data_IF_224892301844
#
_entry.id   IF_224892301844
#
_cell.length_a   1.000
_cell.length_b   1.000
_cell.length_c   1.000
_cell.angle_alpha   90.00
_cell.angle_beta   90.00
_cell.angle_gamma   90.00
#
_symmetry.space_group_name_H-M   'P 1'
#
loop_
_entity.id
_entity.type
_entity.pdbx_description
1 polymer ?
#
# COMPACT_ATOMS: atom_id res chain seq x y z
N UNK A 1 34.15 28.58 -31.11
CA UNK A 1 33.00 28.17 -29.96
C UNK A 1 32.31 29.26 -28.81
N UNK A 2 32.63 30.58 -29.43
CA UNK A 2 32.18 31.61 -28.09
C UNK A 2 31.16 31.94 -29.37
N UNK A 3 30.82 31.56 -30.28
CA UNK A 3 28.86 31.97 -30.78
C UNK A 3 27.51 31.52 -30.37
N UNK A 4 28.09 30.16 -29.73
CA UNK A 4 26.81 29.41 -29.22
C UNK A 4 26.71 29.71 -28.03
N UNK A 5 27.31 30.37 -27.21
CA UNK A 5 27.10 30.74 -25.52
C UNK A 5 26.18 31.86 -25.46
N UNK A 6 26.45 33.02 -26.62
CA UNK A 6 25.58 34.17 -26.54
C UNK A 6 24.25 33.61 -27.06
N UNK A 7 23.51 32.86 -27.10
CA UNK A 7 22.01 32.75 -27.71
C UNK A 7 21.81 32.27 -26.88
N UNK A 8 22.40 31.12 -25.73
CA UNK A 8 21.70 31.21 -24.35
C UNK A 8 21.76 32.38 -23.09
N UNK A 9 22.88 33.39 -23.35
CA UNK A 9 23.08 34.16 -22.34
C UNK A 9 22.97 35.61 -23.41
N UNK A 10 23.12 35.94 -24.52
CA UNK A 10 23.67 37.02 -24.94
C UNK A 10 22.83 38.03 -24.97
N UNK A 11 21.12 37.76 -24.02
CA UNK A 11 20.27 39.04 -23.65
C UNK A 11 19.24 38.69 -22.79
N UNK A 12 18.97 39.57 -21.62
CA UNK A 12 18.52 39.53 -20.64
C UNK A 12 17.01 38.37 -20.77
N UNK A 13 16.57 38.47 -21.98
CA UNK A 13 15.21 37.40 -22.25
C UNK A 13 15.84 36.83 -22.15
N UNK A 14 16.93 35.91 -23.00
CA UNK A 14 17.62 34.38 -23.41
C UNK A 14 17.98 33.48 -21.85
N UNK A 15 18.79 34.89 -21.37
CA UNK A 15 19.16 34.48 -19.65
C UNK A 15 18.32 33.93 -18.53
N UNK A 16 17.25 34.75 -18.91
CA UNK A 16 15.68 34.40 -17.99
C UNK A 16 15.56 33.01 -18.50
N UNK A 17 15.38 32.45 -20.17
CA UNK A 17 14.56 31.73 -20.20
C UNK A 17 15.45 29.98 -20.08
N UNK A 18 16.81 30.88 -20.13
CA UNK A 18 18.08 29.64 -20.15
C UNK A 18 17.79 28.85 -17.96
N UNK A 19 17.63 30.24 -17.39
CA UNK A 19 17.60 29.87 -16.20
C UNK A 19 16.51 29.50 -14.95
N UNK A 20 15.09 29.68 -15.96
CA UNK A 20 14.09 28.71 -16.01
C UNK A 20 13.92 27.27 -16.80
N UNK A 21 14.64 27.16 -17.49
CA UNK A 21 14.66 26.27 -18.08
C UNK A 21 15.72 24.92 -17.67
N UNK A 22 16.69 25.81 -16.58
CA UNK A 22 18.11 24.72 -15.89
C UNK A 22 17.22 24.56 -14.56
N UNK A 23 16.13 25.74 -13.90
CA UNK A 23 15.67 25.11 -12.89
C UNK A 23 14.33 24.32 -13.17
N UNK A 24 13.75 24.12 -13.99
CA UNK A 24 12.89 23.11 -14.02
C UNK A 24 13.23 22.06 -14.98
N UNK A 25 13.88 21.64 -15.52
CA UNK A 25 15.09 20.78 -15.35
C UNK A 25 15.63 20.00 -14.34
N UNK A 26 16.03 20.79 -13.46
CA UNK A 26 16.54 20.17 -12.09
C UNK A 26 15.66 19.76 -11.02
N UNK A 27 13.74 20.84 -11.29
CA UNK A 27 12.60 20.20 -10.36
C UNK A 27 12.27 18.17 -11.05
N UNK A 28 12.07 18.57 -12.41
CA UNK A 28 11.72 17.33 -13.14
C UNK A 28 13.05 16.34 -12.81
N UNK A 29 14.52 15.99 -12.71
CA UNK A 29 15.48 15.31 -12.27
C UNK A 29 15.26 14.95 -11.15
N UNK A 30 15.03 15.65 -9.96
CA UNK A 30 14.53 15.49 -8.40
C UNK A 30 13.15 14.35 -7.96
N UNK A 31 12.49 15.61 -9.13
CA UNK A 31 10.82 14.36 -8.89
C UNK A 31 10.95 13.60 -9.50
N UNK A 32 12.02 12.92 -10.72
CA UNK A 32 12.17 11.88 -11.47
C UNK A 32 12.71 10.79 -10.33
N UNK A 33 14.17 11.19 -9.87
CA UNK A 33 14.81 10.62 -8.79
C UNK A 33 13.95 9.34 -7.69
N UNK A 34 13.17 11.14 -6.71
CA UNK A 34 12.46 10.59 -5.11
C UNK A 34 11.35 9.31 -5.98
N UNK A 35 10.37 9.28 -7.16
CA UNK A 35 9.67 8.51 -7.78
C UNK A 35 10.75 7.27 -7.81
N UNK A 36 11.26 7.49 -8.27
CA UNK A 36 12.25 6.13 -8.78
C UNK A 36 12.92 5.45 -7.80
N UNK A 37 13.32 6.17 -6.20
CA UNK A 37 13.55 5.43 -5.13
C UNK A 37 12.26 5.06 -4.49
N UNK A 38 11.31 5.36 -4.90
CA UNK A 38 10.21 5.39 -3.67
C UNK A 38 9.47 3.85 -4.45
N UNK A 39 9.96 3.83 -5.79
CA UNK A 39 9.54 2.79 -6.88
C UNK A 39 9.89 1.33 -6.40
N UNK A 40 11.32 1.95 -6.19
CA UNK A 40 12.42 0.45 -5.72
C UNK A 40 12.27 0.28 -4.50
N UNK A 41 11.78 0.93 -3.43
CA UNK A 41 11.72 0.67 -1.47
C UNK A 41 10.54 -0.06 -1.78
N UNK A 42 9.31 0.41 -2.71
CA UNK A 42 8.08 -0.45 -2.55
C UNK A 42 8.23 -1.80 -3.37
N UNK A 43 9.09 -1.75 -4.73
CA UNK A 43 9.43 -3.43 -4.94
C UNK A 43 10.16 -4.60 -3.80
N UNK A 44 11.30 -3.77 -3.48
CA UNK A 44 12.00 -4.55 -2.41
C UNK A 44 10.72 -5.21 -0.81
N UNK A 45 10.14 -3.92 0.07
CA UNK A 45 9.09 -4.49 0.19
C UNK A 45 7.96 -5.25 -0.54
N UNK A 46 7.64 -5.36 -1.31
CA UNK A 46 6.25 -5.97 -2.15
C UNK A 46 7.00 -7.29 -2.52
N UNK A 47 8.82 -7.68 -2.81
CA UNK A 47 9.29 -8.97 -2.89
C UNK A 47 9.17 -10.03 -1.56
N UNK A 48 9.37 -9.24 -0.25
CA UNK A 48 9.29 -9.79 1.23
C UNK A 48 7.88 -10.33 1.17
N UNK A 49 6.74 -9.85 0.88
CA UNK A 49 5.21 -10.16 1.05
C UNK A 49 5.40 -11.40 0.16
N UNK A 50 5.32 -11.01 -1.22
CA UNK A 50 5.28 -12.28 -1.64
C UNK A 50 6.09 -13.39 -1.58
N UNK A 51 7.40 -13.41 -1.32
CA UNK A 51 7.93 -14.32 -1.21
C UNK A 51 7.31 -15.32 0.84
N UNK A 52 6.82 -14.43 1.34
CA UNK A 52 6.25 -14.99 2.44
C UNK A 52 4.84 -16.02 1.76
N UNK A 53 4.03 -15.55 0.99
CA UNK A 53 2.94 -16.34 0.40
C UNK A 53 3.50 -17.60 0.31
N UNK A 54 4.67 -18.06 -0.24
CA UNK A 54 5.03 -19.25 -1.07
C UNK A 54 6.23 -20.03 0.08
N UNK A 55 6.29 -19.44 1.14
CA UNK A 55 7.10 -19.92 2.05
C UNK A 55 6.28 -20.72 3.26
N UNK A 56 6.71 -22.36 3.62
CA UNK A 56 6.50 -23.08 4.49
C UNK A 56 5.51 -22.48 5.74
N UNK A 57 3.97 -22.96 6.23
CA UNK A 57 3.91 -23.08 7.17
C UNK A 57 4.48 -23.23 8.52
N UNK A 58 4.61 -22.13 9.45
CA UNK A 58 5.25 -22.23 10.35
C UNK A 58 4.35 -21.57 12.07
N UNK A 59 5.02 -22.21 13.46
CA UNK A 59 3.73 -22.42 14.08
C UNK A 59 4.23 -20.39 15.05
N UNK A 60 3.12 -19.98 15.29
CA UNK A 60 3.33 -18.61 15.82
C UNK A 60 4.27 -18.67 17.25
N UNK A 61 5.53 -17.77 16.87
CA UNK A 61 6.45 -17.20 16.96
C UNK A 61 5.98 -16.99 18.93
N UNK A 62 6.41 -17.37 19.90
CA UNK A 62 6.03 -16.52 21.22
C UNK A 62 6.42 -15.20 21.16
N UNK A 63 7.43 -14.91 20.38
CA UNK A 63 7.60 -13.44 19.93
C UNK A 63 8.07 -13.44 18.91
N UNK A 64 7.41 -12.37 17.68
CA UNK A 64 8.19 -12.28 16.70
C UNK A 64 9.25 -10.89 17.16
N UNK A 65 10.27 -11.57 16.32
CA UNK A 65 11.71 -11.17 16.75
C UNK A 65 11.93 -10.08 15.54
N UNK A 66 12.18 -8.74 15.75
CA UNK A 66 13.02 -7.64 14.54
C UNK A 66 11.23 -6.78 14.18
N UNK A 67 11.81 -6.85 13.05
CA UNK A 67 10.83 -6.01 12.03
C UNK A 67 10.13 -7.06 12.05
N UNK A 68 8.48 -6.65 12.01
CA UNK A 68 7.12 -7.69 11.85
C UNK A 68 6.91 -7.09 10.63
N UNK A 69 6.99 -6.25 10.02
CA UNK A 69 6.87 -5.92 8.17
C UNK A 69 7.53 -7.46 7.42
N UNK A 70 8.63 -8.09 8.17
CA UNK A 70 8.86 -9.46 7.74
C UNK A 70 7.94 -10.46 7.57
N UNK A 71 6.93 -10.80 8.56
CA UNK A 71 5.80 -11.54 8.54
C UNK A 71 4.69 -11.05 7.93
N UNK A 72 4.63 -10.14 6.88
CA UNK A 72 3.24 -9.71 6.35
C UNK A 72 2.94 -10.54 5.15
N UNK A 73 1.89 -11.39 4.98
CA UNK A 73 1.38 -12.01 4.48
C UNK A 73 2.08 -13.55 4.77
N UNK A 74 2.65 -14.36 5.55
CA UNK A 74 2.93 -15.30 6.26
C UNK A 74 1.92 -16.32 6.58
N UNK A 75 2.13 -17.21 6.26
CA UNK A 75 1.31 -18.70 6.72
C UNK A 75 1.54 -18.80 7.86
N UNK A 76 1.09 -19.04 9.08
CA UNK A 76 0.86 -19.03 10.64
C UNK A 76 -0.51 -20.60 10.91
N UNK A 77 0.29 -21.40 11.99
CA UNK A 77 0.28 -22.22 12.77
C UNK A 77 -0.37 -21.73 14.14
N UNK A 78 -1.33 -21.42 14.22
CA UNK A 78 -2.16 -20.89 15.75
C UNK A 78 -2.78 -21.93 16.88
N UNK A 79 -2.95 -21.62 18.16
CA UNK A 79 -3.78 -22.59 18.84
C UNK A 79 -4.48 -21.86 19.37
N UNK A 80 -5.53 -21.99 20.32
CA UNK A 80 -6.30 -21.07 20.70
C UNK A 80 -7.91 -21.36 20.76
N UNK A 81 -8.67 -20.43 20.96
CA UNK A 81 -9.98 -20.59 21.25
C UNK A 81 -10.69 -19.02 21.05
N UNK A 82 -11.48 -18.94 20.24
CA UNK A 82 -12.16 -17.86 19.93
C UNK A 82 -13.38 -17.46 21.18
N UNK A 83 -13.56 -15.42 21.39
CA UNK A 83 -14.45 -15.66 22.09
C UNK A 83 -15.45 -15.23 21.52
N UNK A 84 -16.37 -16.04 21.45
CA UNK A 84 -17.82 -15.60 20.47
C UNK A 84 -18.30 -14.44 21.01
N UNK A 85 -18.05 -14.04 22.20
CA UNK A 85 -18.95 -12.42 22.61
C UNK A 85 -18.39 -10.94 22.46
N UNK A 86 -17.33 -11.42 21.84
CA UNK A 86 -16.31 -10.61 20.56
C UNK A 86 -16.44 -10.97 19.27
N UNK A 87 -17.76 -10.57 19.03
CA UNK A 87 -17.35 -10.40 17.39
C UNK A 87 -17.74 -9.37 16.67
N UNK A 88 -17.30 -8.89 15.25
CA UNK A 88 -17.62 -7.76 14.97
C UNK A 88 -17.48 -7.50 13.58
N UNK A 89 -19.03 -6.81 13.05
CA UNK A 89 -19.32 -7.11 11.41
C UNK A 89 -18.34 -5.70 10.84
N UNK A 90 -17.90 -5.98 10.09
CA UNK A 90 -17.38 -4.80 8.61
C UNK A 90 -18.36 -4.24 8.18
N UNK A 91 -18.49 -3.32 7.78
CA UNK A 91 -19.75 -2.90 7.00
C UNK A 91 -18.73 -2.77 5.72
N UNK A 92 -19.16 -2.51 4.57
CA UNK A 92 -18.74 -1.81 2.59
C UNK A 92 -17.86 -2.86 2.51
N UNK A 93 -17.88 -4.36 2.64
CA UNK A 93 -17.33 -5.04 2.06
C UNK A 93 -18.12 -5.98 0.62
N UNK A 94 -17.06 -5.67 -0.25
CA UNK A 94 -17.87 -6.43 -1.59
C UNK A 94 -16.59 -8.01 -1.82
N UNK A 95 -17.51 -8.91 -1.99
CA UNK A 95 -17.12 -10.02 -3.34
C UNK A 95 -17.80 -10.23 -4.25
N UNK A 96 -16.81 -10.42 -5.67
CA UNK A 96 -18.05 -10.53 -6.63
C UNK A 96 -18.85 -9.74 -6.49
N UNK A 97 -18.79 -8.29 -6.71
CA UNK A 97 -19.82 -7.26 -6.65
C UNK A 97 -20.91 -7.55 -6.36
N UNK A 98 -20.92 -8.56 -5.05
CA UNK A 98 -21.66 -8.35 -4.03
C UNK A 98 -21.94 -7.67 -3.11
N UNK A 99 -22.73 -7.00 -2.02
CA UNK A 99 -22.25 -6.18 -0.90
C UNK A 99 -23.24 -7.15 0.31
N UNK A 100 -21.56 -7.38 0.97
CA UNK A 100 -21.38 -8.01 2.19
C UNK A 100 -20.88 -7.39 3.64
N UNK A 101 -20.68 -7.93 4.50
CA UNK A 101 -19.89 -7.88 5.95
C UNK A 101 -18.66 -8.59 6.06
N UNK A 102 -17.61 -7.94 6.30
CA UNK A 102 -16.23 -8.91 7.01
C UNK A 102 -16.80 -9.01 8.46
N UNK A 103 -16.52 -10.43 8.89
CA UNK A 103 -16.53 -10.74 10.36
C UNK A 103 -14.99 -11.80 10.91
N UNK A 104 -14.76 -10.43 11.99
CA UNK A 104 -14.06 -10.60 12.92
C UNK A 104 -14.52 -10.79 14.25
N UNK A 105 -13.40 -12.10 14.53
CA UNK A 105 -13.66 -12.68 16.25
C UNK A 105 -12.58 -12.68 17.11
N UNK A 106 -12.40 -12.05 18.04
CA UNK A 106 -11.38 -11.78 19.01
C UNK A 106 -10.99 -13.54 19.46
N UNK A 107 -9.58 -13.54 19.13
CA UNK A 107 -9.59 -15.41 19.17
C UNK A 107 -8.38 -14.97 20.79
N UNK A 108 -8.35 -16.24 22.05
CA UNK A 108 -7.36 -16.36 22.71
C UNK A 108 -6.11 -17.17 22.38
N UNK A 109 -5.15 -16.90 22.31
CA UNK A 109 -3.76 -17.80 22.24
C UNK A 109 -3.81 -18.87 23.41
N UNK A 110 -3.00 -20.00 22.92
CA UNK A 110 -2.74 -20.69 24.13
C UNK A 110 -1.62 -20.20 25.14
N UNK A 111 -1.22 -19.30 25.09
CA UNK A 111 0.38 -18.23 25.41
C UNK A 111 -0.66 -17.16 26.35
N UNK A 112 -2.25 -17.25 26.17
CA UNK A 112 -2.85 -16.30 26.72
C UNK A 112 -2.89 -14.77 25.86
N UNK A 113 -1.95 -13.85 24.99
CA UNK A 113 -2.31 -13.05 24.39
C UNK A 113 -3.66 -13.30 23.51
N UNK A 114 -4.10 -11.76 23.27
CA UNK A 114 -5.25 -11.88 22.42
C UNK A 114 -5.14 -11.34 21.19
N UNK A 115 -5.40 -12.01 20.01
CA UNK A 115 -5.56 -11.26 18.39
C UNK A 115 -7.20 -11.35 17.57
N UNK A 116 -7.15 -10.47 16.93
CA UNK A 116 -8.40 -10.60 16.28
C UNK A 116 -7.61 -11.64 14.92
N UNK A 117 -9.34 -12.13 14.84
CA UNK A 117 -8.69 -13.10 13.42
C UNK A 117 -10.66 -12.68 12.24
N UNK A 118 -9.96 -12.27 11.38
CA UNK A 118 -10.49 -11.76 9.63
C UNK A 118 -11.25 -13.24 9.52
N UNK A 119 -12.21 -13.29 9.81
CA UNK A 119 -13.09 -14.85 9.55
C UNK A 119 -13.48 -15.36 8.10
N UNK A 120 -13.18 -14.02 7.21
CA UNK A 120 -14.07 -13.83 5.70
C UNK A 120 -15.36 -12.96 6.06
N UNK A 121 -15.60 -13.06 4.37
CA UNK A 121 -16.73 -12.47 4.16
C UNK A 121 -17.98 -13.07 3.81
N UNK A 122 -19.32 -12.55 4.68
CA UNK A 122 -20.69 -12.56 4.61
C UNK A 122 -21.38 -11.97 3.53
N UNK A 123 -22.12 -12.89 2.91
CA UNK A 123 -23.34 -12.08 2.08
C UNK A 123 -24.09 -11.24 2.90
N UNK A 124 -24.43 -9.88 2.43
CA UNK A 124 -25.93 -8.86 3.00
C UNK A 124 -27.02 -9.96 2.99
N UNK A 125 -28.27 -9.70 3.98
CA UNK A 125 -29.71 -10.43 3.68
C UNK A 125 -30.17 -9.62 2.89
N UNK A 126 -31.95 -9.90 2.76
CA UNK A 126 -32.40 -9.26 2.05
C UNK A 126 -31.82 -7.48 1.75
N UNK A 127 -31.79 -7.36 2.74
CA UNK A 127 -31.25 -5.69 2.66
C UNK A 127 -29.89 -5.32 3.23
N UNK A 128 -29.10 -4.45 2.61
CA UNK A 128 -27.87 -3.76 3.28
C UNK A 128 -27.76 -3.66 4.46
N UNK A 129 -28.82 -3.20 5.38
CA UNK A 129 -29.16 -2.97 7.04
C UNK A 129 -29.15 -4.63 7.83
N UNK A 130 -29.64 -5.44 7.12
CA UNK A 130 -29.97 -6.76 7.58
C UNK A 130 -28.87 -7.40 7.86
N UNK A 131 -28.67 -8.13 9.39
CA UNK A 131 -28.07 -8.65 9.94
C UNK A 131 -27.50 -10.42 9.29
N UNK A 132 -26.32 -10.33 8.23
CA UNK A 132 -26.48 -11.88 8.29
C UNK A 132 -26.14 -12.84 9.19
N UNK A 133 -27.01 -14.09 9.09
CA UNK A 133 -26.87 -15.35 9.87
C UNK A 133 -25.11 -15.35 9.80
N UNK A 134 -24.62 -15.59 10.57
CA UNK A 134 -23.20 -15.75 10.63
C UNK A 134 -23.14 -17.24 11.24
N UNK A 135 -22.03 -18.03 10.83
CA UNK A 135 -21.52 -19.69 11.36
C UNK A 135 -21.27 -18.91 12.91
N UNK A 136 -21.94 -20.10 14.19
CA UNK A 136 -21.20 -19.31 15.37
C UNK A 136 -19.91 -20.46 15.58
N UNK A 137 -19.10 -19.74 16.09
CA UNK A 137 -17.48 -20.25 16.43
C UNK A 137 -17.49 -21.39 17.56
N UNK A 138 -17.16 -22.61 17.57
CA UNK A 138 -16.81 -23.44 18.63
C UNK A 138 -16.55 -23.16 19.89
N UNK A 139 -17.24 -23.39 21.02
CA UNK A 139 -16.61 -24.08 22.39
C UNK A 139 -15.47 -24.44 23.20
N UNK A 140 -14.45 -24.28 21.84
CA UNK A 140 -13.17 -25.42 22.22
C UNK A 140 -12.17 -24.97 21.65
N UNK A 141 -10.44 -24.85 22.40
CA UNK A 141 -9.70 -25.42 21.47
C UNK A 141 -9.24 -25.66 20.05
N UNK A 142 -8.80 -24.77 19.07
CA UNK A 142 -8.91 -24.98 17.70
C UNK A 142 -7.60 -24.86 17.39
N UNK A 143 -6.88 -25.52 16.39
CA UNK A 143 -5.60 -25.05 15.57
C UNK A 143 -5.94 -24.60 14.20
N UNK A 144 -5.74 -23.27 14.27
CA UNK A 144 -6.21 -22.49 13.63
C UNK A 144 -5.04 -22.45 11.96
N UNK A 145 -5.02 -22.58 10.91
CA UNK A 145 -4.49 -22.22 9.56
C UNK A 145 -4.73 -20.52 9.00
N UNK A 146 -3.26 -19.59 9.74
CA UNK A 146 -3.84 -18.47 9.58
C UNK A 146 -3.03 -17.79 8.58
N UNK A 147 -3.24 -16.43 7.91
CA UNK A 147 -2.14 -15.42 7.52
C UNK A 147 -2.05 -14.09 8.39
N UNK A 148 -0.92 -14.09 8.57
CA UNK A 148 0.01 -12.76 9.25
C UNK A 148 -0.92 -11.42 8.97
N UNK A 149 -1.40 -10.34 9.55
CA UNK A 149 -1.69 -8.73 8.68
C UNK A 149 -1.03 -8.35 9.76
N UNK A 150 -0.07 -7.40 9.44
CA UNK A 150 0.77 -6.28 10.22
C UNK A 150 -0.32 -5.12 10.18
N UNK A 151 -1.53 -4.13 10.87
CA UNK A 151 -1.99 -3.51 11.03
C UNK A 151 -1.65 -2.12 10.62
N UNK A 152 -0.54 -1.44 10.81
CA UNK A 152 0.22 0.18 10.47
C UNK A 152 0.87 -0.62 8.66
N UNK A 153 1.47 -1.68 8.27
CA UNK A 153 1.46 -2.20 6.85
C UNK A 153 0.28 -2.06 6.30
N UNK A 154 -0.51 -2.53 6.72
CA UNK A 154 -2.34 -2.45 5.93
C UNK A 154 -2.89 -1.14 5.71
N UNK A 155 -2.75 0.04 6.31
CA UNK A 155 -3.18 0.81 6.49
C UNK A 155 -2.27 1.76 5.45
N UNK A 156 -0.97 1.70 5.42
CA UNK A 156 -0.60 1.93 4.60
C UNK A 156 -0.02 1.67 3.16
N UNK A 157 -0.83 0.20 3.03
CA UNK A 157 -1.12 -0.25 1.54
C UNK A 157 -2.40 0.01 1.37
N UNK A 158 -3.36 0.29 1.81
CA UNK A 158 -5.22 0.54 1.90
C UNK A 158 -4.92 2.39 1.59
N UNK A 159 -3.64 2.67 1.65
CA UNK A 159 -3.93 4.75 1.82
C UNK A 159 -3.82 5.12 0.24
N UNK A 160 -5.22 5.32 -0.30
CA UNK A 160 -4.98 6.32 -1.68
C UNK A 160 -4.16 7.18 -1.99
N UNK A 161 -3.62 7.10 -3.20
CA UNK A 161 -2.39 8.02 -3.57
C UNK A 161 -2.67 9.39 -3.36
N UNK A 162 -3.68 9.79 -2.95
CA UNK A 162 -4.36 11.18 -2.64
C UNK A 162 -4.73 11.17 -1.23
N UNK A 163 -4.73 10.19 -0.51
CA UNK A 163 -5.29 10.32 1.09
C UNK A 163 -4.55 11.15 1.77
N UNK A 164 -4.26 11.91 2.29
CA UNK A 164 -3.36 13.17 2.90
C UNK A 164 -3.81 12.41 4.30
N UNK A 165 -4.64 11.77 4.99
CA UNK A 165 -4.78 11.39 6.16
C UNK A 165 -4.15 10.19 6.42
N UNK A 166 -3.71 10.23 7.81
CA UNK A 166 -3.15 8.23 7.95
C UNK A 166 -4.46 7.63 8.49
N UNK A 167 -4.19 6.55 7.53
CA UNK A 167 -5.35 5.86 7.56
C UNK A 167 -5.70 5.13 9.11
N UNK A 168 -6.72 5.09 9.80
CA UNK A 168 -7.12 4.94 11.00
C UNK A 168 -6.77 3.09 11.10
N UNK A 169 -6.23 2.75 11.87
CA UNK A 169 -5.89 1.11 12.37
C UNK A 169 -7.07 0.46 12.21
N UNK A 170 -7.25 -0.13 11.20
CA UNK A 170 -8.39 -1.18 11.91
C UNK A 170 -8.39 -2.16 12.76
N UNK A 171 -7.23 -2.35 14.12
CA UNK A 171 -7.61 -2.98 15.20
C UNK A 171 -8.05 -1.68 16.35
N UNK A 172 -7.72 -0.27 16.24
CA UNK A 172 -8.01 0.73 17.10
C UNK A 172 -9.41 0.60 16.57
N UNK A 173 -10.20 0.10 15.42
CA UNK A 173 -11.81 0.32 15.44
C UNK A 173 -12.39 -1.12 15.97
N UNK A 174 -11.56 -2.47 15.89
CA UNK A 174 -12.31 -3.55 16.54
C UNK A 174 -11.67 -3.38 18.33
N UNK A 175 -10.55 -2.89 18.78
CA UNK A 175 -10.42 -2.63 19.93
C UNK A 175 -11.53 -1.46 20.99
N UNK A 176 -12.14 -0.87 20.21
CA UNK A 176 -13.17 -0.21 20.88
C UNK A 176 -14.46 -0.79 21.26
N UNK A 177 -14.54 -0.27 22.74
CA UNK A 177 -15.74 -1.30 23.42
C UNK A 177 -15.25 -2.55 23.89
N UNK A 178 -13.74 -3.58 23.52
CA UNK A 178 -13.05 -4.39 23.98
C UNK A 178 -12.55 -3.69 25.52
N UNK A 179 -11.98 -4.87 26.64
CA UNK A 179 -11.87 -4.98 27.70
C UNK A 179 -10.41 -5.53 27.79
N UNK A 180 -9.54 -6.23 26.87
CA UNK A 180 -8.81 -7.27 26.72
C UNK A 180 -8.18 -6.44 25.71
N UNK A 181 -6.63 -6.24 26.34
CA UNK A 181 -6.06 -5.73 25.41
C UNK A 181 -5.15 -6.78 24.15
N UNK A 182 -5.45 -6.17 22.95
CA UNK A 182 -5.46 -7.18 21.71
C UNK A 182 -3.96 -6.95 21.04
N UNK A 183 -3.28 -7.81 20.15
CA UNK A 183 -1.80 -7.77 19.66
C UNK A 183 -1.96 -6.56 18.34
N UNK A 184 -1.08 -5.72 18.30
CA UNK A 184 -1.16 -4.66 17.25
C UNK A 184 -0.75 -5.45 15.71
N UNK A 185 -1.69 -6.27 15.51
CA UNK A 185 -1.46 -7.36 14.07
C UNK A 185 -2.79 -8.44 14.50
N UNK A 186 -3.72 -8.83 13.39
CA UNK A 186 -4.23 -9.38 13.28
C UNK A 186 -4.08 -10.69 11.92
N UNK A 187 -5.40 -11.54 11.80
CA UNK A 187 -4.39 -12.78 10.98
C UNK A 187 -6.02 -12.83 10.09
N UNK A 188 -6.09 -12.96 8.53
CA UNK A 188 -6.76 -13.81 8.33
C UNK A 188 -7.35 -15.51 8.42
N UNK A 189 -8.08 -15.92 8.75
CA UNK A 189 -8.74 -17.39 8.86
C UNK A 189 -8.64 -17.83 7.06
N UNK A 190 -7.43 -18.63 7.16
CA UNK A 190 -7.52 -19.90 5.72
C UNK A 190 -7.89 -20.76 5.91
N UNK A 191 -7.84 -21.89 7.12
CA UNK A 191 -8.37 -23.28 7.66
C UNK A 191 -8.58 -23.93 8.79
N UNK A 192 -8.02 -24.75 8.59
CA UNK A 192 -7.57 -25.42 9.94
C UNK A 192 -8.77 -26.37 10.59
N UNK A 193 -9.24 -26.80 11.69
CA UNK A 193 -9.74 -26.81 12.71
C UNK A 193 -11.40 -26.32 12.61
N UNK A 194 -11.27 -25.20 11.95
CA UNK A 194 -12.20 -24.25 11.52
C UNK A 194 -12.22 -23.66 10.21
N UNK A 195 -13.16 -23.56 9.15
CA UNK A 195 -12.71 -22.86 8.00
C UNK A 195 -13.41 -21.42 8.14
N UNK A 196 -12.87 -21.06 7.10
CA UNK A 196 -13.31 -19.59 6.50
C UNK A 196 -14.85 -19.45 6.36
N UNK A 197 -15.40 -18.44 6.61
CA UNK A 197 -16.63 -17.95 5.85
C UNK A 197 -16.19 -17.65 4.46
N UNK A 198 -16.00 -16.53 3.59
CA UNK A 198 -15.47 -17.00 2.68
C UNK A 198 -13.89 -15.95 2.66
N UNK A 199 -13.22 -16.92 2.25
CA UNK A 199 -11.88 -16.42 2.42
C UNK A 199 -11.65 -15.04 1.82
N UNK A 200 -10.82 -14.32 3.08
CA UNK A 200 -10.10 -12.83 2.65
C UNK A 200 -9.05 -13.01 1.36
N UNK A 201 -9.44 -12.78 0.22
CA UNK A 201 -8.15 -12.52 -0.53
C UNK A 201 -6.88 -12.33 -0.10
N UNK A 202 -5.94 -12.66 -0.81
CA UNK A 202 -4.31 -12.47 -0.32
C UNK A 202 -4.44 -10.53 -1.23
N UNK A 203 -3.49 -10.03 0.08
CA UNK A 203 -3.83 -8.56 -0.49
C UNK A 203 -3.04 -8.30 -2.10
N UNK A 204 -3.59 -7.84 -2.55
CA UNK A 204 -2.62 -7.48 -4.13
C UNK A 204 -1.33 -6.21 -3.80
N UNK A 205 -0.33 -7.08 -3.68
CA UNK A 205 1.12 -6.45 -3.45
C UNK A 205 1.17 -5.76 -5.13
N UNK A 206 0.94 -4.25 -5.09
CA UNK A 206 1.53 -3.69 -6.36
C UNK A 206 2.34 -3.05 -5.55
N UNK A 207 3.28 -2.51 -7.06
CA UNK A 207 4.46 -1.98 -6.64
C UNK A 207 4.11 -0.06 -6.91
N UNK A 208 2.58 0.10 -7.15
CA UNK A 208 2.11 1.27 -7.67
C UNK A 208 2.85 1.79 -9.19
N UNK A 209 2.57 3.35 -9.20
CA UNK A 209 2.74 3.70 -10.30
C UNK A 209 4.09 4.62 -10.88
N UNK A 210 5.05 4.59 -9.37
CA UNK A 210 5.87 5.10 -9.26
C UNK A 210 6.75 5.54 -10.46
N UNK A 211 7.62 4.42 -10.95
CA UNK A 211 8.56 4.21 -11.79
C UNK A 211 7.46 4.83 -13.36
N UNK A 212 6.64 4.80 -13.69
CA UNK A 212 6.12 5.39 -14.81
C UNK A 212 5.70 6.82 -14.40
N UNK A 213 5.84 7.31 -13.38
CA UNK A 213 6.06 8.96 -13.07
C UNK A 213 7.32 9.29 -12.98
N UNK A 214 8.42 8.27 -12.66
CA UNK A 214 9.75 8.73 -12.54
C UNK A 214 10.23 8.75 -14.07
N UNK A 215 10.30 7.70 -15.08
CA UNK A 215 10.41 8.09 -16.81
C UNK A 215 9.44 8.78 -17.27
N UNK A 216 7.60 9.59 -16.86
CA UNK A 216 7.56 10.66 -17.45
C UNK A 216 8.02 11.74 -16.47
N UNK A 217 8.29 12.25 -15.56
CA UNK A 217 9.54 13.41 -14.99
C UNK A 217 10.78 13.84 -15.70
N UNK A 218 11.77 12.58 -16.07
CA UNK A 218 12.65 12.49 -17.17
C UNK A 218 12.48 12.85 -18.44
N UNK A 219 11.12 12.50 -18.80
CA UNK A 219 10.74 13.00 -20.25
C UNK A 219 10.39 14.56 -20.43
N UNK A 220 9.84 15.15 -19.51
CA UNK A 220 9.27 16.38 -19.15
C UNK A 220 10.77 16.80 -19.10
N UNK A 221 11.63 16.85 -18.57
CA UNK A 221 13.19 17.02 -18.47
C UNK A 221 13.89 17.52 -20.06
N UNK A 222 13.81 16.37 -20.53
CA UNK A 222 13.85 16.65 -22.15
C UNK A 222 12.81 17.35 -22.80
N UNK A 223 11.58 17.78 -22.92
CA UNK A 223 11.43 18.19 -23.54
C UNK A 223 11.42 19.52 -23.04
N UNK A 224 11.53 20.00 -21.72
CA UNK A 224 12.62 21.31 -21.47
C UNK A 224 13.77 21.71 -22.27
N UNK A 225 14.44 20.71 -22.61
CA UNK A 225 15.78 21.07 -22.83
C UNK A 225 15.62 21.22 -24.16
N UNK A 226 14.97 20.02 -24.84
CA UNK A 226 13.89 20.09 -26.46
C UNK A 226 13.68 21.72 -27.10
N UNK A 227 12.44 21.99 -26.32
CA UNK A 227 12.16 23.20 -26.18
C UNK A 227 12.97 24.60 -26.00
N UNK A 228 14.08 24.53 -24.71
CA UNK A 228 14.92 25.81 -24.99
C UNK A 228 16.41 25.64 -26.22
N UNK A 229 16.45 24.94 -26.81
CA UNK A 229 16.98 24.05 -28.21
C UNK A 229 16.68 25.08 -29.07
N UNK A 230 15.03 24.88 -29.34
CA UNK A 230 14.48 24.96 -30.23
C UNK A 230 14.43 26.83 -30.36
N UNK A 231 14.14 27.00 -29.18
CA UNK A 231 13.73 28.76 -29.21
C UNK A 231 15.13 29.61 -29.63
N UNK A 232 16.84 28.62 -28.93
CA UNK A 232 17.91 29.40 -29.42
C UNK A 232 18.14 29.27 -30.30
N UNK A 233 17.96 27.72 -31.32
CA UNK A 233 17.50 27.86 -32.78
C UNK A 233 17.16 29.13 -33.92
N UNK A 234 15.76 29.65 -32.87
CA UNK A 234 14.66 29.82 -33.70
C UNK A 234 15.23 31.61 -33.64
N UNK A 235 15.89 31.92 -32.33
CA UNK A 235 16.62 33.09 -32.00
C UNK A 235 18.10 33.48 -33.10
N UNK A 236 18.49 32.60 -33.29
CA UNK A 236 19.87 32.29 -34.26
C UNK A 236 19.54 32.41 -35.85
N UNK A 237 18.10 31.72 -36.29
CA UNK A 237 18.15 32.35 -36.87
C UNK A 237 17.52 33.33 -37.85
N UNK A 238 16.36 34.32 -36.90
CA UNK A 238 15.70 35.55 -36.87
C UNK A 238 17.09 36.65 -37.05
N UNK A 239 18.83 36.23 -36.07
CA UNK A 239 19.46 37.22 -36.29
C UNK A 239 20.58 37.38 -37.12
N UNK A 240 20.29 36.41 -38.02
CA UNK A 240 21.10 35.85 -39.50
C UNK A 240 20.32 36.91 -40.18
N UNK A 241 19.20 36.72 -40.66
CA UNK A 241 18.18 37.56 -41.67
C UNK A 241 18.35 38.92 -41.42
N UNK A 242 18.51 39.82 -40.11
CA UNK A 242 19.14 40.95 -39.49
C UNK A 242 20.29 41.30 -40.14
N UNK A 243 21.03 40.24 -40.45
CA UNK A 243 22.61 40.76 -41.32
C UNK A 243 22.60 40.70 -42.21
N UNK A 244 21.91 40.57 -43.24
CA UNK A 244 21.91 40.35 -44.80
C UNK A 244 21.11 41.48 -44.98
#
# INVERSE_FOLDING_TARGET
MYRGLTLFFGSKRNLGLSILAVALLFLCLVAGNWQYERGVERRIENQVIRANFERPVIDLPLELRGDRSLYQGRMLRITGQFLAKEEILMRNRYFQDQYGFGVATLFQLTDGRFVWIDRGWVKAGSSATEVPKIQAVPERTLTLLVRYRDDALDAKIRGSFFATGKGQSQLARWNDGISVDSEDFYFDLIGGDFEPLFPTPAPLVSDGPHLAYAIQWWFFGALVLLGRGLIAREDWRASQEQTN
#
